data_IF_805827688433
#
_entry.id   IF_805827688433
#
_cell.length_a   1.000
_cell.length_b   1.000
_cell.length_c   1.000
_cell.angle_alpha   90.00
_cell.angle_beta   90.00
_cell.angle_gamma   90.00
#
_symmetry.space_group_name_H-M   'P 1'
#
loop_
_entity.id
_entity.type
_entity.pdbx_description
1 polymer ?
#
# COMPACT_ATOMS: atom_id res chain seq x y z
N UNK A 1 31.46 -10.00 57.48
CA UNK A 1 31.02 -9.40 57.01
C UNK A 1 30.70 -9.27 55.60
N UNK A 2 29.22 -8.94 55.82
CA UNK A 2 27.85 -9.52 54.97
C UNK A 2 27.44 -8.35 54.00
N UNK A 3 27.45 -8.13 52.97
CA UNK A 3 26.74 -7.39 52.10
C UNK A 3 25.58 -7.30 51.97
N UNK A 4 24.28 -6.54 51.93
CA UNK A 4 23.12 -6.42 51.84
C UNK A 4 22.76 -6.78 49.72
N UNK A 5 22.26 -7.61 49.27
CA UNK A 5 21.85 -7.93 48.33
C UNK A 5 20.19 -6.10 47.89
N UNK A 6 20.55 -5.99 46.66
CA UNK A 6 19.92 -5.20 46.52
C UNK A 6 18.50 -5.98 45.35
N UNK A 7 17.33 -5.77 45.99
CA UNK A 7 16.20 -6.06 45.09
C UNK A 7 16.17 -5.26 44.18
N UNK A 8 15.46 -5.48 42.91
CA UNK A 8 15.07 -4.81 41.64
C UNK A 8 13.75 -4.98 41.27
N UNK A 9 12.46 -4.24 41.79
CA UNK A 9 11.54 -4.41 41.57
C UNK A 9 10.95 -4.40 40.10
N UNK A 10 10.10 -5.29 39.59
CA UNK A 10 9.73 -5.62 38.23
C UNK A 10 8.53 -4.99 38.33
N UNK A 11 8.46 -3.60 37.36
CA UNK A 11 7.39 -2.93 36.87
C UNK A 11 6.81 -3.93 35.93
N UNK A 12 5.48 -3.69 36.39
CA UNK A 12 4.99 -4.50 34.94
C UNK A 12 3.94 -3.82 34.61
N UNK A 13 4.31 -3.62 33.08
CA UNK A 13 3.58 -2.39 32.19
C UNK A 13 2.16 -2.95 31.63
N UNK A 14 0.96 -2.53 32.19
CA UNK A 14 -0.45 -2.87 32.08
C UNK A 14 -0.53 -2.16 30.46
N UNK A 15 -0.33 -2.72 29.28
CA UNK A 15 -0.89 -2.37 28.02
C UNK A 15 -2.74 -2.49 28.36
N UNK A 16 -3.08 -1.04 28.14
CA UNK A 16 -4.68 -0.89 27.83
C UNK A 16 -5.07 -0.93 26.49
N UNK A 17 -5.65 -1.66 26.00
CA UNK A 17 -6.50 -1.79 25.02
C UNK A 17 -7.26 -0.57 24.75
N UNK A 18 -7.44 0.33 23.57
CA UNK A 18 -8.85 1.05 23.30
C UNK A 18 -10.03 0.17 22.66
N UNK A 19 -10.87 0.76 23.64
CA UNK A 19 -12.60 0.10 23.56
C UNK A 19 -12.53 0.81 22.14
N UNK A 20 -13.23 -0.05 21.20
CA UNK A 20 -14.02 -0.06 19.77
C UNK A 20 -15.67 1.22 20.14
N UNK A 21 -14.74 2.61 19.47
CA UNK A 21 -15.81 3.43 19.64
C UNK A 21 -17.21 3.06 18.37
N UNK A 22 -18.29 2.56 18.16
CA UNK A 22 -19.07 2.45 17.67
C UNK A 22 -19.98 3.76 17.28
N UNK A 23 -20.19 4.25 16.27
CA UNK A 23 -20.04 5.63 15.75
C UNK A 23 -21.71 4.64 15.07
N UNK A 24 -22.96 5.80 15.98
CA UNK A 24 -24.17 5.28 15.47
C UNK A 24 -24.84 6.64 14.53
N UNK A 25 -25.25 6.22 13.20
CA UNK A 25 -25.41 6.88 12.13
C UNK A 25 -27.47 6.84 12.37
N UNK A 26 -27.47 8.12 13.18
CA UNK A 26 -28.70 9.03 13.37
C UNK A 26 -29.53 9.06 11.61
N UNK A 27 -30.41 8.26 11.34
CA UNK A 27 -31.16 8.63 10.25
C UNK A 27 -32.46 9.88 10.71
N UNK A 28 -32.09 11.33 10.64
CA UNK A 28 -33.27 12.15 10.25
C UNK A 28 -34.27 11.74 9.56
N UNK A 29 -35.79 11.18 9.62
CA UNK A 29 -36.95 11.61 8.95
C UNK A 29 -37.70 12.73 9.34
N UNK A 30 -37.58 13.42 8.62
CA UNK A 30 -38.30 14.62 8.40
C UNK A 30 -40.05 14.59 8.17
N UNK A 31 -41.12 14.30 8.79
CA UNK A 31 -42.28 14.29 8.32
C UNK A 31 -42.53 15.63 7.94
N UNK A 32 -42.97 15.99 6.63
CA UNK A 32 -43.93 17.26 6.62
C UNK A 32 -44.88 17.37 5.74
N UNK A 33 -46.26 17.19 6.68
CA UNK A 33 -47.47 17.44 5.97
C UNK A 33 -47.95 18.85 5.41
N UNK A 34 -48.73 18.47 4.32
CA UNK A 34 -49.59 19.22 3.57
C UNK A 34 -49.71 20.63 3.37
N UNK A 35 -50.51 20.50 2.19
CA UNK A 35 -50.58 21.80 1.51
C UNK A 35 -51.40 22.27 0.07
N UNK A 36 -52.23 21.73 -0.42
CA UNK A 36 -52.55 21.45 -1.61
C UNK A 36 -53.04 23.25 -2.58
N UNK A 37 -52.39 23.01 -3.87
CA UNK A 37 -52.79 23.97 -5.13
C UNK A 37 -52.49 22.93 -5.83
N UNK A 38 -54.00 23.10 -6.52
CA UNK A 38 -53.79 22.45 -8.48
C UNK A 38 -53.59 23.16 -9.12
N UNK A 39 -52.88 23.26 -10.32
CA UNK A 39 -52.71 24.11 -11.02
C UNK A 39 -51.63 23.04 -12.54
N UNK A 40 -52.59 22.61 -12.88
CA UNK A 40 -52.11 21.86 -14.40
C UNK A 40 -50.77 22.44 -15.57
N UNK A 41 -49.43 22.47 -15.12
CA UNK A 41 -48.72 21.92 -16.05
C UNK A 41 -48.22 20.71 -16.20
N UNK A 42 -47.91 20.53 -17.85
CA UNK A 42 -47.57 19.34 -17.86
C UNK A 42 -45.94 19.55 -18.14
N UNK A 43 -45.40 19.02 -17.14
CA UNK A 43 -43.94 18.69 -17.15
C UNK A 43 -43.60 17.69 -18.13
N UNK A 44 -42.61 18.02 -18.67
CA UNK A 44 -42.13 17.60 -19.77
C UNK A 44 -40.76 16.80 -19.11
N UNK A 45 -40.95 15.56 -18.18
CA UNK A 45 -39.46 15.10 -18.12
C UNK A 45 -38.36 15.44 -18.81
N UNK A 46 -37.75 16.15 -18.57
CA UNK A 46 -36.24 16.52 -18.96
C UNK A 46 -35.44 15.49 -17.67
N UNK A 47 -35.28 14.37 -18.53
CA UNK A 47 -34.28 12.98 -18.55
C UNK A 47 -32.69 13.84 -18.36
N UNK A 48 -32.23 14.33 -17.38
CA UNK A 48 -30.67 14.93 -16.75
C UNK A 48 -30.00 12.99 -17.11
N UNK A 49 -29.35 13.12 -18.31
CA UNK A 49 -28.48 12.50 -18.38
C UNK A 49 -27.23 12.90 -17.68
N UNK A 50 -26.58 11.66 -16.51
CA UNK A 50 -25.61 11.72 -15.83
C UNK A 50 -24.42 11.65 -16.76
N UNK A 51 -23.64 12.67 -17.11
CA UNK A 51 -22.71 12.29 -17.82
C UNK A 51 -21.66 11.08 -17.63
N UNK A 52 -21.59 10.12 -17.49
CA UNK A 52 -21.02 8.89 -17.46
C UNK A 52 -19.64 9.87 -17.47
N UNK A 53 -18.97 9.95 -16.28
CA UNK A 53 -17.46 10.05 -16.14
C UNK A 53 -16.91 9.30 -16.99
N UNK A 54 -15.97 9.37 -18.05
CA UNK A 54 -15.34 8.55 -19.08
C UNK A 54 -13.74 9.13 -17.98
N UNK A 55 -13.45 8.39 -17.22
CA UNK A 55 -12.49 7.76 -16.51
C UNK A 55 -11.42 7.65 -18.19
N UNK A 56 -10.22 9.15 -18.16
CA UNK A 56 -9.79 9.06 -19.03
C UNK A 56 -8.88 7.98 -18.97
N UNK A 57 -8.98 6.76 -19.84
CA UNK A 57 -7.53 5.68 -19.25
C UNK A 57 -6.48 5.95 -19.55
N UNK A 58 -5.95 6.32 -19.08
CA UNK A 58 -4.01 6.49 -19.19
C UNK A 58 -3.62 5.90 -20.31
N UNK A 59 -3.01 6.20 -21.22
CA UNK A 59 -2.49 5.33 -22.55
C UNK A 59 -2.04 4.46 -21.58
N UNK A 60 -2.26 2.87 -22.06
CA UNK A 60 -1.50 1.89 -21.85
C UNK A 60 -0.06 1.67 -22.28
N UNK A 61 0.68 2.71 -21.43
CA UNK A 61 1.79 2.91 -22.00
C UNK A 61 2.39 1.44 -21.22
N UNK A 62 3.29 0.38 -22.38
CA UNK A 62 4.29 -0.74 -21.93
C UNK A 62 4.43 -1.07 -20.48
N UNK A 63 3.24 -1.54 -20.28
CA UNK A 63 4.01 -2.13 -18.66
C UNK A 63 4.62 -3.64 -18.60
N UNK A 64 5.67 -3.46 -18.75
CA UNK A 64 6.78 -4.85 -19.15
C UNK A 64 6.12 -5.79 -17.85
N UNK A 65 5.45 -6.81 -18.64
CA UNK A 65 5.11 -7.96 -17.78
C UNK A 65 4.17 -8.27 -17.26
N UNK A 66 3.19 -7.47 -16.96
CA UNK A 66 1.88 -7.47 -16.30
C UNK A 66 1.23 -9.17 -16.41
N UNK A 67 0.58 -10.03 -15.14
CA UNK A 67 0.09 -11.14 -15.36
C UNK A 67 -1.48 -10.93 -15.23
N UNK A 68 -2.11 -11.62 -16.27
CA UNK A 68 -3.89 -11.34 -16.11
C UNK A 68 -4.18 -12.98 -15.32
N UNK A 69 -4.29 -12.97 -13.60
CA UNK A 69 -4.73 -13.94 -13.43
C UNK A 69 -5.85 -14.71 -13.87
N UNK A 70 -7.11 -14.10 -13.57
CA UNK A 70 -8.33 -14.16 -13.96
C UNK A 70 -8.83 -14.21 -15.67
N UNK A 71 -8.20 -13.70 -16.33
CA UNK A 71 -8.13 -13.26 -17.66
C UNK A 71 -9.41 -12.47 -18.19
N UNK A 72 -9.62 -11.60 -17.01
CA UNK A 72 -10.29 -10.41 -17.43
C UNK A 72 -9.79 -9.35 -18.62
N UNK A 73 -9.00 -9.56 -18.95
CA UNK A 73 -8.18 -8.41 -19.96
C UNK A 73 -7.39 -6.91 -18.97
N UNK A 74 -7.39 -7.13 -17.36
CA UNK A 74 -6.57 -6.70 -16.73
C UNK A 74 -5.42 -7.07 -15.78
N UNK A 75 -4.59 -6.79 -15.80
CA UNK A 75 -3.30 -6.75 -15.21
C UNK A 75 -3.65 -7.15 -14.06
N UNK A 76 -3.35 -8.37 -13.23
CA UNK A 76 -3.67 -8.32 -11.67
C UNK A 76 -1.71 -8.19 -10.79
N UNK A 77 -1.03 -8.35 -11.75
CA UNK A 77 0.28 -8.33 -10.47
C UNK A 77 1.08 -7.84 -12.12
N UNK A 78 1.78 -6.97 -11.31
CA UNK A 78 3.25 -6.06 -11.75
C UNK A 78 4.87 -5.90 -11.37
N UNK A 79 5.43 -6.20 -11.93
CA UNK A 79 6.87 -5.47 -10.91
C UNK A 79 6.33 -3.93 -10.32
N UNK A 80 6.73 -3.25 -9.52
CA UNK A 80 6.28 -1.75 -8.99
C UNK A 80 7.59 -0.95 -9.26
N UNK A 81 8.65 -1.54 -10.22
CA UNK A 81 9.97 -0.96 -11.13
C UNK A 81 10.48 -1.74 -11.24
N UNK A 82 11.24 -1.74 -12.43
CA UNK A 82 12.45 -2.33 -13.60
C UNK A 82 13.81 -2.27 -12.80
N UNK A 83 14.00 -1.94 -12.25
CA UNK A 83 15.89 -1.65 -11.36
C UNK A 83 15.70 -2.70 -10.54
N UNK A 84 15.84 -3.98 -10.62
CA UNK A 84 16.12 -5.30 -9.94
C UNK A 84 16.23 -4.78 -8.54
N UNK A 85 16.76 -5.94 -7.80
CA UNK A 85 16.32 -6.47 -6.05
C UNK A 85 17.91 -5.61 -5.32
N UNK A 86 17.91 -4.88 -4.76
CA UNK A 86 18.68 -4.09 -3.72
C UNK A 86 19.81 -5.83 -3.48
N UNK A 87 20.85 -5.24 -3.70
CA UNK A 87 22.17 -6.08 -3.25
C UNK A 87 22.46 -5.89 -1.51
N UNK A 88 23.38 -6.72 -1.32
CA UNK A 88 24.03 -6.55 0.57
C UNK A 88 24.97 -4.39 0.43
N UNK A 89 23.95 -3.86 1.31
CA UNK A 89 24.91 -2.18 1.67
C UNK A 89 25.14 -2.62 3.35
N UNK A 90 25.54 -1.26 3.59
CA UNK A 90 25.59 -1.22 5.44
C UNK A 90 24.33 -1.77 5.97
N UNK A 91 23.10 -1.99 5.74
CA UNK A 91 22.09 -2.50 6.42
C UNK A 91 21.99 -3.68 5.90
N UNK A 92 22.66 -4.54 4.75
CA UNK A 92 22.26 -5.97 5.22
C UNK A 92 21.27 -6.23 3.65
N UNK A 93 21.63 -7.13 3.23
CA UNK A 93 20.85 -7.69 2.14
C UNK A 93 19.53 -7.17 2.05
N UNK A 94 19.04 -6.97 0.48
CA UNK A 94 17.29 -6.41 0.33
C UNK A 94 17.06 -7.60 0.13
N UNK A 95 17.12 -8.87 -0.07
CA UNK A 95 16.44 -9.97 -0.23
C UNK A 95 15.27 -10.67 0.78
N UNK A 96 14.28 -11.19 0.76
CA UNK A 96 13.74 -11.66 1.53
C UNK A 96 14.08 -12.81 2.15
N UNK A 97 13.55 -12.72 3.57
CA UNK A 97 14.36 -13.63 4.88
C UNK A 97 15.71 -13.07 5.24
N UNK A 98 16.22 -12.36 4.59
CA UNK A 98 17.58 -11.66 5.11
C UNK A 98 17.65 -11.46 6.62
N UNK A 99 19.04 -11.81 7.16
CA UNK A 99 18.91 -11.12 8.52
C UNK A 99 18.85 -10.04 8.87
N UNK A 100 17.85 -9.72 9.70
CA UNK A 100 18.01 -8.45 10.90
C UNK A 100 18.44 -8.32 12.39
N UNK A 101 18.70 -7.32 12.97
CA UNK A 101 19.25 -7.38 14.30
C UNK A 101 20.33 -8.31 14.89
N UNK A 102 21.47 -8.58 14.12
CA UNK A 102 22.00 -9.85 14.24
C UNK A 102 21.41 -10.76 14.35
N UNK A 103 19.97 -11.11 13.09
CA UNK A 103 19.63 -12.77 13.19
C UNK A 103 18.15 -13.07 14.09
N UNK A 104 18.09 -11.56 14.87
CA UNK A 104 16.58 -11.90 15.71
C UNK A 104 15.23 -11.72 15.17
N UNK A 105 15.47 -11.26 13.72
CA UNK A 105 14.62 -11.01 12.82
C UNK A 105 14.99 -11.21 11.29
N UNK A 106 13.85 -11.60 10.92
CA UNK A 106 14.09 -12.08 9.38
C UNK A 106 13.48 -10.46 8.13
N UNK A 107 13.97 -10.19 7.34
CA UNK A 107 13.60 -9.11 6.54
C UNK A 107 11.84 -9.88 5.74
N UNK A 108 10.84 -8.81 6.05
CA UNK A 108 9.86 -9.55 5.57
C UNK A 108 9.42 -9.24 4.42
N UNK A 109 10.00 -8.65 3.38
CA UNK A 109 9.81 -7.84 1.89
C UNK A 109 10.90 -7.92 1.27
N UNK A 110 10.83 -7.62 0.17
CA UNK A 110 12.24 -7.35 -0.97
C UNK A 110 12.33 -5.89 -1.20
N UNK A 111 13.58 -6.16 -0.80
CA UNK A 111 13.88 -4.21 -1.12
C UNK A 111 14.54 -4.11 -2.72
N UNK A 112 13.77 -2.86 -3.76
CA UNK A 112 13.74 -2.74 -5.26
C UNK A 112 14.54 -1.49 -4.93
N UNK A 113 15.62 -1.61 -5.94
CA UNK A 113 16.56 -0.11 -6.13
C UNK A 113 15.68 0.96 -7.06
N UNK A 114 15.91 2.28 -5.99
CA UNK A 114 14.62 3.29 -6.38
C UNK A 114 15.32 4.21 -5.95
N UNK A 115 16.07 5.26 -7.29
CA UNK A 115 16.23 6.90 -7.03
C UNK A 115 15.80 7.38 -6.38
N UNK A 116 15.42 8.48 -5.80
CA UNK A 116 14.82 9.31 -5.00
C UNK A 116 13.86 10.11 -6.72
N UNK A 117 12.48 9.97 -6.11
CA UNK A 117 11.10 10.54 -6.94
C UNK A 117 10.88 9.50 -8.28
N UNK A 118 11.77 8.53 -8.48
CA UNK A 118 11.29 7.38 -9.25
C UNK A 118 9.86 6.68 -9.36
N UNK A 119 9.46 6.92 -10.27
CA UNK A 119 7.57 6.57 -10.12
C UNK A 119 7.32 4.95 -9.93
N UNK A 120 6.97 5.39 -8.87
CA UNK A 120 6.53 3.28 -7.76
C UNK A 120 5.12 2.96 -8.62
N UNK A 121 5.06 2.10 -9.04
CA UNK A 121 3.78 1.38 -9.97
C UNK A 121 2.61 0.09 -8.47
N UNK A 122 1.87 0.11 -9.11
CA UNK A 122 1.12 -0.88 -7.92
C UNK A 122 1.55 -2.71 -8.33
N UNK A 123 1.81 -3.11 -7.19
CA UNK A 123 2.15 -4.57 -7.46
C UNK A 123 1.33 -5.14 -7.69
N UNK A 124 -0.33 -4.92 -7.00
CA UNK A 124 -1.46 -6.19 -7.72
C UNK A 124 -2.52 -4.93 -7.95
N UNK A 125 -3.34 -5.11 -8.76
CA UNK A 125 -4.39 -4.31 -8.92
C UNK A 125 -5.06 -4.95 -7.67
N UNK A 126 -6.19 -3.63 -7.30
CA UNK A 126 -7.45 -3.54 -6.42
C UNK A 126 -7.32 -1.92 -5.33
N UNK A 127 -7.86 -2.45 -4.35
CA UNK A 127 -8.00 -0.71 -3.30
C UNK A 127 -6.82 -0.23 -2.76
N UNK A 128 -6.46 0.87 -2.72
CA UNK A 128 -5.83 1.39 -1.55
C UNK A 128 -6.69 1.18 -0.72
N UNK A 129 -6.38 0.19 0.38
CA UNK A 129 -6.28 0.39 1.84
C UNK A 129 -6.11 1.53 2.77
N UNK A 130 -4.90 1.24 2.95
CA UNK A 130 -4.32 2.34 3.60
C UNK A 130 -2.84 2.69 3.12
N UNK A 131 -3.02 4.39 3.57
CA UNK A 131 -1.38 5.08 2.75
C UNK A 131 -1.23 5.30 4.54
N UNK A 132 0.09 5.32 5.21
CA UNK A 132 0.69 5.33 6.55
C UNK A 132 2.07 5.95 6.82
N UNK A 133 2.26 6.05 8.00
CA UNK A 133 3.66 6.37 8.03
C UNK A 133 4.14 4.89 7.98
N UNK A 134 5.68 4.51 7.65
CA UNK A 134 6.68 3.64 7.77
C UNK A 134 6.88 3.77 9.16
N UNK A 135 7.38 4.34 9.34
CA UNK A 135 7.80 4.51 10.81
C UNK A 135 7.15 5.34 11.67
N UNK A 136 6.71 4.78 13.06
CA UNK A 136 6.05 6.19 13.93
C UNK A 136 6.70 7.19 14.33
N UNK A 137 6.10 8.38 14.03
CA UNK A 137 6.59 10.00 14.19
C UNK A 137 7.30 9.94 13.00
N UNK A 138 7.46 9.46 11.88
CA UNK A 138 8.13 10.02 10.75
C UNK A 138 7.18 10.47 9.78
N UNK A 139 6.27 11.27 9.27
CA UNK A 139 5.64 11.44 8.01
C UNK A 139 6.26 11.62 7.06
N UNK A 140 7.33 12.04 6.89
CA UNK A 140 8.41 11.65 5.98
C UNK A 140 8.16 10.85 4.71
N UNK A 141 8.40 9.06 5.70
CA UNK A 141 8.31 8.26 4.99
C UNK A 141 7.01 7.42 5.26
N UNK A 142 6.57 7.23 3.71
CA UNK A 142 5.47 6.71 3.98
C UNK A 142 5.27 4.87 3.40
N UNK A 143 3.88 4.88 3.75
CA UNK A 143 3.87 3.24 2.67
C UNK A 143 2.58 3.36 2.34
N UNK A 144 1.94 2.44 0.71
CA UNK A 144 0.44 2.34 0.47
C UNK A 144 0.35 0.90 0.68
N UNK A 145 -0.67 0.59 0.79
CA UNK A 145 -1.03 -0.48 1.32
C UNK A 145 -2.37 -0.61 0.24
N UNK A 146 -2.27 -1.98 -0.80
CA UNK A 146 -3.40 -2.64 -1.64
C UNK A 146 -3.48 -4.24 -1.41
N UNK A 147 -5.22 -3.96 -1.36
CA UNK A 147 -5.93 -5.52 -1.17
C UNK A 147 -6.47 -5.89 -2.37
N UNK A 148 -5.87 -6.77 -3.04
CA UNK A 148 -6.79 -7.09 -4.25
C UNK A 148 -7.78 -8.24 -3.84
N UNK A 149 -9.10 -8.11 -4.16
CA UNK A 149 -10.18 -9.08 -4.73
C UNK A 149 -9.68 -10.14 -5.16
N UNK A 150 -8.96 -10.22 -6.04
CA UNK A 150 -8.65 -11.13 -7.39
C UNK A 150 -7.95 -12.17 -6.75
N UNK A 151 -6.70 -11.83 -6.89
CA UNK A 151 -5.46 -12.41 -6.09
C UNK A 151 -5.23 -12.90 -4.43
N UNK A 152 -6.56 -12.38 -3.52
CA UNK A 152 -6.65 -12.72 -2.39
C UNK A 152 -5.14 -12.21 -1.57
N UNK A 153 -4.70 -11.49 -2.30
CA UNK A 153 -3.29 -10.66 -1.36
C UNK A 153 -3.52 -9.29 -1.20
N UNK A 154 -2.96 -9.15 0.07
CA UNK A 154 -2.46 -7.69 0.03
C UNK A 154 -0.82 -7.84 0.00
N UNK A 155 -0.46 -6.32 -0.51
CA UNK A 155 0.89 -5.45 -0.87
C UNK A 155 1.26 -4.19 -0.57
N UNK A 156 2.32 -4.20 0.57
CA UNK A 156 2.24 -3.00 1.23
C UNK A 156 3.84 -2.47 0.46
N UNK A 157 3.70 -1.31 0.10
CA UNK A 157 4.98 -0.47 -0.64
C UNK A 157 5.07 0.59 0.07
N UNK A 158 6.34 0.64 0.73
CA UNK A 158 6.87 1.53 1.98
C UNK A 158 8.05 2.25 0.99
N UNK A 159 8.44 3.61 1.71
CA UNK A 159 8.99 4.70 1.06
C UNK A 159 7.91 5.51 -0.39
N UNK A 160 6.82 5.32 -0.11
CA UNK A 160 6.42 5.85 -1.53
C UNK A 160 5.83 6.76 -1.16
N UNK A 161 5.91 8.46 -1.59
CA UNK A 161 4.98 9.61 -1.59
C UNK A 161 4.14 9.05 -2.37
N UNK A 162 2.89 9.06 -1.30
CA UNK A 162 1.62 8.27 -2.65
C UNK A 162 0.95 9.49 -3.40
N UNK A 163 0.34 8.73 -4.87
CA UNK A 163 -0.78 10.04 -5.52
C UNK A 163 -1.99 9.14 -5.35
N UNK A 164 -2.14 8.24 -4.67
CA UNK A 164 -3.55 7.95 -4.26
C UNK A 164 -4.29 7.53 -2.89
N UNK A 165 -5.45 8.05 -2.56
CA UNK A 165 -5.69 8.20 -1.38
C UNK A 165 -6.53 6.49 -1.25
N UNK A 166 -6.43 6.33 0.08
CA UNK A 166 -7.51 5.32 0.61
C UNK A 166 -9.04 5.12 0.26
N UNK A 167 -9.17 3.67 -0.32
CA UNK A 167 -10.79 3.92 -1.29
C UNK A 167 -9.97 4.00 -3.01
N UNK A 168 -8.80 4.38 -3.66
CA UNK A 168 -9.00 4.43 -4.60
C UNK A 168 -8.71 2.88 -5.32
N UNK A 169 -9.41 2.96 -6.53
CA UNK A 169 -9.02 1.40 -6.86
C UNK A 169 -7.86 1.42 -8.13
N UNK A 170 -7.15 0.71 -7.77
CA UNK A 170 -5.96 0.68 -8.81
C UNK A 170 -5.45 -0.34 -9.25
N UNK A 171 -5.01 -0.20 -10.51
CA UNK A 171 -4.27 -1.54 -11.52
C UNK A 171 -2.94 -2.07 -11.30
N UNK A 172 -2.76 -3.04 -11.64
CA UNK A 172 -1.01 -3.37 -11.37
C UNK A 172 -0.58 -2.73 -12.56
N UNK A 173 0.61 -2.40 -12.44
CA UNK A 173 1.76 -1.44 -12.96
C UNK A 173 1.36 -0.08 -13.25
N UNK A 174 -0.05 0.32 -12.93
CA UNK A 174 -0.43 1.90 -12.68
C UNK A 174 0.48 2.42 -11.58
N UNK A 175 0.88 3.58 -11.65
CA UNK A 175 1.66 4.79 -10.61
C UNK A 175 1.13 5.26 -9.69
N UNK A 176 1.62 4.86 -8.49
CA UNK A 176 0.75 4.94 -6.94
C UNK A 176 1.68 5.81 -6.40
N UNK A 177 2.66 6.66 -7.01
CA UNK A 177 3.42 7.41 -6.24
C UNK A 177 4.58 7.69 -6.42
N UNK A 178 5.54 8.05 -5.96
CA UNK A 178 7.29 8.39 -6.33
C UNK A 178 7.96 7.90 -4.41
N UNK A 179 9.14 7.59 -5.32
CA UNK A 179 10.36 6.91 -4.44
C UNK A 179 10.26 8.19 -3.23
N UNK A 180 10.60 8.09 -2.28
CA UNK A 180 11.15 8.66 -0.96
C UNK A 180 12.48 8.37 -0.96
N UNK A 181 13.27 9.60 -0.26
CA UNK A 181 14.76 9.94 0.32
C UNK A 181 15.01 9.27 1.54
N UNK A 182 15.52 8.06 1.45
CA UNK A 182 15.88 7.47 2.74
C UNK A 182 16.96 8.18 3.47
N UNK A 183 17.78 8.80 2.46
CA UNK A 183 19.15 9.18 3.14
C UNK A 183 18.99 10.28 4.04
N UNK A 184 17.56 10.89 4.66
CA UNK A 184 17.51 11.36 5.84
C UNK A 184 17.52 10.67 6.99
N UNK A 185 16.95 9.57 6.69
CA UNK A 185 17.24 8.52 8.21
C UNK A 185 18.05 7.96 8.21
N UNK A 186 18.41 7.80 6.74
CA UNK A 186 19.58 6.62 6.59
C UNK A 186 20.97 7.29 6.06
N UNK A 187 21.74 8.03 6.83
CA UNK A 187 22.84 8.90 6.44
C UNK A 187 23.76 8.85 5.46
N UNK A 188 24.28 7.24 5.82
CA UNK A 188 25.77 6.69 5.14
C UNK A 188 25.69 5.23 4.67
N UNK A 189 25.68 4.65 3.70
CA UNK A 189 25.39 3.32 2.63
C UNK A 189 24.14 2.78 2.74
N UNK A 190 23.13 3.23 2.78
CA UNK A 190 21.94 3.01 2.68
C UNK A 190 21.68 3.14 0.91
N UNK A 191 21.44 2.06 0.04
CA UNK A 191 21.15 2.60 -1.30
C UNK A 191 19.41 2.59 -0.91
N UNK A 192 19.15 3.19 -2.03
CA UNK A 192 17.97 4.07 -1.84
C UNK A 192 17.02 3.18 -2.73
N UNK A 193 15.91 2.80 -1.80
CA UNK A 193 15.34 1.96 -2.00
C UNK A 193 13.75 2.31 -1.77
N UNK A 194 12.70 0.94 -2.99
CA UNK A 194 11.34 1.04 -1.97
C UNK A 194 11.00 -0.65 -1.38
N UNK A 195 10.96 -0.59 -0.16
CA UNK A 195 10.56 -2.19 0.37
C UNK A 195 9.26 -2.88 -0.16
N UNK A 196 8.62 -3.92 -0.52
CA UNK A 196 7.93 -4.42 -1.14
C UNK A 196 7.57 -5.83 -0.03
N UNK A 197 6.46 -5.68 0.66
CA UNK A 197 5.69 -6.79 1.41
C UNK A 197 4.33 -7.33 0.91
N UNK A 198 4.43 -8.80 0.19
CA UNK A 198 2.82 -9.26 0.47
C UNK A 198 2.47 -10.24 1.33
N UNK A 199 1.39 -10.13 1.60
CA UNK A 199 0.57 -11.13 2.61
C UNK A 199 -0.64 -11.68 1.94
N UNK A 200 -1.04 -12.95 2.44
CA UNK A 200 -2.08 -13.68 2.11
C UNK A 200 -3.11 -13.20 3.30
N UNK A 201 -4.72 -13.75 3.16
CA UNK A 201 -5.60 -13.34 3.43
C UNK A 201 -6.02 -13.31 4.80
N UNK A 202 -4.80 -14.74 5.48
CA UNK A 202 -4.22 -14.82 7.03
C UNK A 202 -3.50 -13.39 7.18
N UNK A 203 -2.91 -12.64 6.93
CA UNK A 203 -1.89 -12.23 6.72
C UNK A 203 0.09 -12.53 7.16
N UNK A 204 -0.28 -13.95 6.67
CA UNK A 204 0.83 -14.63 6.77
C UNK A 204 1.85 -14.00 5.20
N UNK A 205 3.16 -13.84 5.80
CA UNK A 205 4.09 -13.19 5.01
C UNK A 205 4.58 -13.71 3.94
N UNK A 206 4.72 -13.65 2.52
CA UNK A 206 5.12 -14.07 1.45
C UNK A 206 6.21 -13.39 0.84
N UNK A 207 6.95 -14.34 0.24
CA UNK A 207 7.93 -13.71 -0.46
C UNK A 207 7.52 -13.13 -2.03
N UNK A 208 8.02 -11.95 -2.30
CA UNK A 208 7.00 -11.30 -3.20
C UNK A 208 8.18 -11.87 -4.27
N UNK A 209 9.10 -12.55 -4.58
CA UNK A 209 9.84 -13.24 -6.00
C UNK A 209 8.75 -14.11 -6.57
N UNK A 210 8.01 -15.19 -5.04
CA UNK A 210 7.13 -16.41 -5.46
C UNK A 210 5.33 -16.03 -6.11
N UNK A 211 5.78 -14.08 -5.41
CA UNK A 211 3.99 -13.91 -5.90
C UNK A 211 4.20 -12.96 -7.26
N UNK A 212 5.37 -12.18 -7.50
CA UNK A 212 5.53 -11.58 -8.97
C UNK A 212 5.50 -12.34 -10.03
N UNK A 213 5.57 -11.47 -11.52
CA UNK A 213 5.80 -12.28 -12.41
C UNK A 213 7.47 -12.22 -12.36
N UNK A 214 7.88 -12.93 -13.56
CA UNK A 214 8.81 -13.13 -14.02
C UNK A 214 9.63 -11.89 -14.13
N UNK A 215 10.73 -12.02 -13.62
CA UNK A 215 11.65 -9.99 -13.82
C UNK A 215 11.62 -10.26 -14.84
N UNK A 216 11.01 -8.72 -15.25
CA UNK A 216 11.74 -8.47 -16.33
C UNK A 216 13.11 -8.63 -16.84
N UNK A 217 13.41 -9.37 -17.65
CA UNK A 217 15.15 -9.60 -17.56
C UNK A 217 15.86 -8.25 -18.84
N UNK A 218 16.35 -7.23 -17.46
CA UNK A 218 17.26 -6.08 -18.26
C UNK A 218 17.53 -6.76 -19.27
N UNK A 219 17.39 -6.32 -20.73
CA UNK A 219 17.81 -6.70 -21.78
C UNK A 219 19.03 -5.93 -21.74
N UNK A 220 20.09 -6.72 -21.89
CA UNK A 220 21.57 -6.60 -22.10
C UNK A 220 21.41 -6.00 -23.50
N UNK A 221 21.88 -4.58 -23.18
CA UNK A 221 22.33 -3.95 -24.94
C UNK A 221 23.68 -4.03 -24.47
#
# INVERSE_FOLDING_TARGET
MTSPGTIVGRAAHLVASPALSRVAVIAAIALGLAGGATLGGRAEAVTASVPHSQSLAAPAGDTPDGVDLDQDGRTDLAWPLTLGQRGEDAYGSGAFGASRDGGRRRHNGLDLVAPVGAPIRAPISGIVTRVGQAYAGEPELQFVEITSPTTRYSARVFYVGSSRAPGAQVTAGEIIGRAQDLGRRYAFGMTNHVHVEFADRRGAVLDPLAVLPASPRSSDT
#
